data_IF_032500066456
#
_entry.id   IF_032500066456
#
_cell.length_a   1.000
_cell.length_b   1.000
_cell.length_c   1.000
_cell.angle_alpha   90.00
_cell.angle_beta   90.00
_cell.angle_gamma   90.00
#
_symmetry.space_group_name_H-M   'P 1'
#
loop_
_entity.id
_entity.type
_entity.pdbx_description
1 polymer ?
#
# COMPACT_ATOMS: atom_id res chain seq x y z
N UNK A 1 15.20 0.04 7.55
CA UNK A 1 14.12 -1.38 8.19
C UNK A 1 12.75 -1.06 6.84
N UNK A 2 12.67 -2.13 5.96
CA UNK A 2 12.10 -1.73 5.00
C UNK A 2 10.60 -3.05 5.38
N UNK A 3 9.33 -2.41 4.87
CA UNK A 3 7.92 -3.24 5.22
C UNK A 3 8.19 -4.78 4.31
N UNK A 4 7.03 -5.17 5.04
CA UNK A 4 7.01 -6.93 4.75
C UNK A 4 7.06 -7.27 3.34
N UNK A 5 7.53 -7.68 2.62
CA UNK A 5 7.93 -8.61 1.56
C UNK A 5 6.84 -9.58 1.64
N UNK A 6 5.86 -9.58 0.52
CA UNK A 6 5.02 -10.74 -0.02
C UNK A 6 5.48 -11.23 -0.59
N UNK A 7 5.25 -12.79 -0.90
CA UNK A 7 5.96 -13.76 -2.53
C UNK A 7 4.78 -13.38 -3.59
N UNK A 8 5.02 -13.32 -4.43
CA UNK A 8 5.07 -13.01 -5.76
C UNK A 8 4.77 -14.25 -7.15
N UNK A 9 4.28 -15.07 -7.54
CA UNK A 9 3.76 -15.54 -8.51
C UNK A 9 3.34 -14.97 -10.28
N UNK A 10 4.37 -14.70 -11.04
CA UNK A 10 4.40 -13.50 -12.37
C UNK A 10 2.98 -14.36 -13.32
N UNK A 11 3.09 -15.55 -12.59
CA UNK A 11 1.80 -16.43 -13.62
C UNK A 11 0.08 -15.72 -12.84
N UNK A 12 0.13 -15.11 -11.83
CA UNK A 12 -1.30 -14.99 -11.40
C UNK A 12 -0.84 -13.23 -11.59
N UNK A 13 -2.78 -13.01 -11.48
CA UNK A 13 -2.84 -12.10 -11.57
C UNK A 13 -3.24 -11.03 -9.98
N UNK A 14 -2.78 -9.86 -9.96
CA UNK A 14 -3.14 -9.95 -8.49
C UNK A 14 -3.61 -8.04 -8.30
N UNK A 15 -5.05 -8.22 -7.24
CA UNK A 15 -5.75 -6.37 -7.28
C UNK A 15 -5.33 -6.44 -5.67
N UNK A 16 -4.60 -4.89 -6.02
CA UNK A 16 -4.41 -4.08 -4.50
C UNK A 16 -4.84 -3.08 -4.44
N UNK A 17 -5.88 -2.91 -3.52
CA UNK A 17 -6.96 -1.89 -3.03
C UNK A 17 -6.72 -1.50 -1.66
N UNK A 18 -7.64 -0.23 -1.77
CA UNK A 18 -8.17 0.18 -0.43
C UNK A 18 -8.96 1.71 -0.55
N UNK A 19 -9.26 2.11 0.68
CA UNK A 19 -10.06 3.27 0.77
C UNK A 19 -8.82 4.56 1.01
N UNK A 20 -8.86 5.69 0.70
CA UNK A 20 -7.98 6.59 0.44
C UNK A 20 -8.91 8.07 1.02
N UNK A 21 -8.71 8.64 1.56
CA UNK A 21 -9.32 9.67 2.20
C UNK A 21 -8.35 11.17 1.84
N UNK A 22 -8.23 12.32 1.66
CA UNK A 22 -7.60 13.31 2.18
C UNK A 22 -8.32 14.38 2.46
N UNK A 23 -7.42 15.36 3.65
CA UNK A 23 -8.04 16.60 3.99
C UNK A 23 -7.20 17.44 3.66
N UNK A 24 -7.47 18.73 3.18
CA UNK A 24 -6.48 19.71 3.10
C UNK A 24 -5.29 18.95 2.05
N UNK A 25 -4.95 18.06 1.73
CA UNK A 25 -4.09 17.62 1.48
C UNK A 25 -3.19 18.57 0.16
N UNK A 26 -2.00 18.74 0.19
CA UNK A 26 -0.97 19.43 -0.64
C UNK A 26 -0.39 18.22 -1.46
N UNK A 27 -0.31 17.31 -1.16
CA UNK A 27 0.20 15.68 -2.27
C UNK A 27 -0.93 15.12 -2.64
N UNK A 28 0.11 14.16 -2.70
CA UNK A 28 -1.08 12.59 -3.47
C UNK A 28 -1.06 11.65 -2.46
N UNK A 29 -2.46 11.37 -2.30
CA UNK A 29 -2.28 10.01 -1.88
C UNK A 29 -2.58 8.82 -2.63
N UNK A 30 -2.04 7.48 -2.51
CA UNK A 30 -2.22 6.60 -3.26
C UNK A 30 -1.50 5.13 -3.18
N UNK A 31 -1.96 4.37 -3.73
CA UNK A 31 -1.53 2.79 -3.24
C UNK A 31 -0.63 2.51 -4.12
N UNK A 32 1.04 2.25 -3.74
CA UNK A 32 2.31 1.82 -4.82
C UNK A 32 2.61 0.19 -4.58
N UNK A 33 2.70 -0.32 -5.31
CA UNK A 33 3.50 -1.90 -5.30
C UNK A 33 5.07 -1.55 -5.88
N UNK A 34 5.62 -2.18 -5.10
CA UNK A 34 7.15 -1.95 -5.58
C UNK A 34 7.63 -3.59 -6.01
N UNK A 35 8.35 -3.78 -6.60
CA UNK A 35 8.89 -5.45 -7.16
C UNK A 35 10.55 -5.45 -6.83
N UNK A 36 10.36 -6.93 -6.13
CA UNK A 36 11.74 -6.92 -5.69
C UNK A 36 11.90 -8.68 -6.12
N UNK A 37 13.11 -8.93 -5.99
CA UNK A 37 13.89 -9.95 -6.67
C UNK A 37 15.11 -10.29 -5.10
N UNK A 38 14.42 -11.38 -4.75
CA UNK A 38 15.23 -11.62 -3.60
C UNK A 38 15.44 -11.01 -2.48
N UNK A 39 14.74 -10.31 -2.05
CA UNK A 39 14.92 -8.54 -0.85
C UNK A 39 15.13 -7.41 -1.55
N UNK A 40 16.06 -7.51 -3.18
CA UNK A 40 16.23 -6.85 -3.51
C UNK A 40 15.16 -5.44 -4.50
N UNK A 41 15.10 -4.33 -4.11
CA UNK A 41 14.09 -3.87 -4.97
C UNK A 41 15.12 -3.49 -6.42
N UNK A 42 14.01 -3.65 -7.30
CA UNK A 42 14.05 -3.57 -8.58
C UNK A 42 13.96 -2.35 -9.48
N UNK A 43 13.47 -1.20 -9.04
CA UNK A 43 13.53 0.04 -9.57
C UNK A 43 12.21 -0.25 -10.00
N UNK A 44 11.50 -1.10 -9.71
CA UNK A 44 10.23 -1.03 -10.61
C UNK A 44 8.63 -0.96 -9.93
N UNK A 45 7.87 -0.16 -10.13
CA UNK A 45 6.84 0.06 -9.41
C UNK A 45 5.56 0.22 -9.78
N UNK A 46 4.66 0.38 -9.95
CA UNK A 46 2.78 0.39 -9.83
C UNK A 46 2.34 1.23 -8.92
N UNK A 47 1.31 1.85 -9.72
CA UNK A 47 0.45 2.33 -8.31
C UNK A 47 -0.98 2.62 -8.77
N UNK A 48 -1.73 2.90 -8.02
CA UNK A 48 -3.12 3.50 -8.34
C UNK A 48 -3.50 4.78 -8.97
N UNK A 49 -4.49 5.11 -9.67
CA UNK A 49 -4.99 6.73 -9.65
C UNK A 49 -4.12 7.20 -7.95
N UNK A 50 -4.49 8.79 -7.83
CA UNK A 50 -3.63 9.22 -6.95
C UNK A 50 -4.85 10.47 -7.07
N UNK A 51 -5.13 10.93 -5.06
CA UNK A 51 -6.40 12.13 -4.86
C UNK A 51 -5.52 12.83 -4.20
N UNK A 52 -6.19 13.91 -4.02
CA UNK A 52 -5.42 15.22 -3.46
C UNK A 52 -6.45 16.11 -3.01
N UNK A 53 -6.00 17.11 -1.91
CA UNK A 53 -6.84 18.14 -1.56
C UNK A 53 -7.89 17.50 -0.48
N UNK A 54 -9.63 18.15 -0.69
CA UNK A 54 -10.50 17.61 0.06
C UNK A 54 -10.84 16.78 -1.07
N UNK A 55 -11.12 15.26 -0.36
CA UNK A 55 -11.47 13.84 -0.81
C UNK A 55 -12.42 13.60 0.28
N UNK A 56 -13.22 12.67 -0.51
CA UNK A 56 -14.11 11.70 0.39
C UNK A 56 -13.44 10.41 0.19
N UNK A 57 -13.94 9.46 1.40
CA UNK A 57 -13.69 8.13 0.90
C UNK A 57 -13.43 7.38 -0.27
N UNK A 58 -12.54 7.58 -0.78
CA UNK A 58 -12.22 6.38 -2.22
C UNK A 58 -11.81 5.48 -2.33
N UNK A 59 -12.38 4.62 -3.05
CA UNK A 59 -11.83 3.09 -2.92
C UNK A 59 -10.52 3.55 -4.54
N UNK A 60 -8.98 3.12 -4.10
CA UNK A 60 -8.35 3.03 -4.92
C UNK A 60 -7.98 1.65 -5.54
N UNK A 61 -7.22 1.43 -6.28
CA UNK A 61 -6.99 0.07 -6.28
C UNK A 61 -5.69 0.23 -8.30
N UNK A 62 -5.24 -1.14 -7.85
CA UNK A 62 -3.97 -1.26 -9.09
C UNK A 62 -3.96 -2.45 -9.32
N UNK A 63 -4.11 -3.05 -10.60
CA UNK A 63 -4.11 -4.45 -11.01
C UNK A 63 -2.78 -4.71 -12.08
N UNK A 64 -2.30 -5.84 -11.11
CA UNK A 64 -0.60 -6.55 -11.65
C UNK A 64 -1.30 -7.71 -12.24
N UNK A 65 -1.12 -7.45 -13.48
CA UNK A 65 -0.82 -8.84 -14.82
C UNK A 65 -0.08 -9.46 -14.58
N UNK A 66 -0.02 -10.78 -15.42
CA UNK A 66 1.39 -11.84 -15.67
C UNK A 66 2.06 -11.24 -16.62
N UNK A 67 3.08 -10.83 -16.83
CA UNK A 67 4.29 -10.52 -17.59
C UNK A 67 4.19 -8.96 -16.82
N UNK A 68 3.62 -7.75 -16.08
CA UNK A 68 3.99 -6.57 -15.74
C UNK A 68 4.72 -6.66 -15.53
N UNK A 69 5.55 -7.24 -14.20
CA UNK A 69 6.64 -7.10 -13.86
C UNK A 69 7.98 -8.27 -14.69
N UNK A 70 8.83 -7.19 -14.72
CA UNK A 70 10.37 -8.18 -15.61
C UNK A 70 10.67 -9.30 -15.02
N UNK A 71 11.29 -10.44 -15.91
CA UNK A 71 11.39 -11.66 -14.92
C UNK A 71 12.29 -11.68 -14.23
N UNK A 72 12.36 -12.75 -13.04
CA UNK A 72 12.92 -12.65 -11.70
C UNK A 72 12.64 -12.00 -10.77
N UNK A 73 11.01 -10.97 -10.89
CA UNK A 73 10.62 -10.45 -9.87
C UNK A 73 9.53 -11.81 -8.98
N UNK A 74 9.93 -11.88 -7.47
CA UNK A 74 9.21 -13.21 -6.78
C UNK A 74 8.71 -12.32 -5.23
N UNK A 75 8.99 -11.27 -5.05
CA UNK A 75 8.16 -10.60 -4.43
C UNK A 75 7.58 -9.15 -4.44
N UNK A 76 6.64 -8.76 -3.70
CA UNK A 76 6.53 -7.40 -3.65
C UNK A 76 6.27 -6.94 -2.47
N UNK A 77 6.23 -5.78 -2.32
CA UNK A 77 5.96 -4.53 -1.29
C UNK A 77 4.59 -3.56 -1.62
N UNK A 78 3.69 -3.22 -0.72
CA UNK A 78 2.36 -2.83 -0.49
C UNK A 78 3.00 -1.28 0.48
N UNK A 79 2.63 -0.24 -0.33
CA UNK A 79 2.70 0.98 0.54
C UNK A 79 1.15 1.72 0.51
N UNK A 80 0.98 1.85 1.27
CA UNK A 80 0.09 3.59 1.36
C UNK A 80 0.97 4.65 1.50
N UNK A 81 0.17 5.31 0.17
CA UNK A 81 1.83 6.38 0.09
C UNK A 81 1.05 7.84 -0.18
N UNK A 82 2.05 8.70 0.54
CA UNK A 82 2.02 10.53 0.20
C UNK A 82 2.98 10.91 -0.58
N UNK A 83 2.62 11.29 -1.61
CA UNK A 83 4.23 11.73 -2.28
C UNK A 83 5.22 13.46 -1.45
N UNK A 84 6.32 12.90 -1.90
CA UNK A 84 6.98 13.67 -1.19
C UNK A 84 6.86 15.15 -1.20
N UNK A 85 6.61 15.67 -2.64
CA UNK A 85 6.54 16.86 -2.57
C UNK A 85 5.74 17.96 -2.04
N UNK A 86 4.47 17.26 -1.06
CA UNK A 86 3.41 17.76 -0.75
C UNK A 86 2.46 16.97 0.85
N UNK A 87 3.37 16.63 1.53
CA UNK A 87 3.06 15.76 2.69
C UNK A 87 2.16 16.52 3.99
N UNK A 88 2.23 17.75 3.55
CA UNK A 88 0.79 18.61 4.23
C UNK A 88 -0.92 18.43 4.47
N UNK A 89 -1.57 18.23 5.39
CA UNK A 89 -2.95 17.66 5.38
C UNK A 89 -2.92 16.47 5.94
N UNK A 90 -4.26 15.83 5.84
CA UNK A 90 -4.47 14.58 6.77
C UNK A 90 -4.93 13.69 5.37
N UNK A 91 -4.26 12.30 5.65
CA UNK A 91 -4.47 10.91 4.74
C UNK A 91 -4.37 9.89 5.70
N UNK A 92 -5.96 9.51 5.36
CA UNK A 92 -6.32 8.51 5.71
C UNK A 92 -6.62 6.85 4.70
N UNK A 93 -6.01 5.96 4.98
CA UNK A 93 -5.92 4.81 4.25
C UNK A 93 -6.61 3.63 5.56
N UNK A 94 -7.48 2.83 4.72
CA UNK A 94 -8.41 1.98 5.65
C UNK A 94 -8.30 1.11 4.61
N UNK A 95 -9.07 -0.61 5.17
CA UNK A 95 -9.47 -1.36 4.06
C UNK A 95 -8.14 -1.71 3.24
N UNK A 96 -6.99 -1.92 3.37
CA UNK A 96 -5.93 -2.41 2.68
C UNK A 96 -6.34 -3.69 2.00
N UNK A 97 -6.27 -4.47 1.14
CA UNK A 97 -6.37 -5.52 0.51
C UNK A 97 -5.38 -6.10 -0.23
N UNK A 98 -5.31 -7.19 -0.94
CA UNK A 98 -4.62 -8.04 -1.54
C UNK A 98 -5.13 -9.32 -1.86
N UNK A 99 -5.82 -9.33 -3.34
CA UNK A 99 -6.54 -10.36 -3.95
C UNK A 99 -5.42 -10.91 -4.82
N UNK A 100 -5.57 -12.66 -5.07
CA UNK A 100 -4.85 -13.27 -5.97
C UNK A 100 -5.56 -13.99 -6.26
N UNK A 101 -5.64 -13.91 -8.01
CA UNK A 101 -6.52 -14.37 -8.74
C UNK A 101 -7.74 -13.91 -8.88
N UNK A 102 -7.89 -12.52 -8.14
CA UNK A 102 -9.49 -12.25 -7.84
C UNK A 102 -10.35 -12.73 -7.42
N UNK A 103 -10.62 -13.70 -6.34
CA UNK A 103 -11.34 -14.34 -5.83
C UNK A 103 -12.18 -14.07 -4.92
N UNK A 104 -12.16 -12.74 -4.55
CA UNK A 104 -13.15 -11.77 -4.10
C UNK A 104 -13.56 -11.64 -2.63
N UNK A 105 -12.95 -12.57 -1.73
CA UNK A 105 -13.08 -13.18 -0.38
C UNK A 105 -11.62 -13.27 0.40
N UNK A 106 -10.58 -13.03 -0.04
CA UNK A 106 -9.18 -13.54 0.20
C UNK A 106 -8.36 -12.34 0.23
N UNK A 107 -8.36 -11.73 1.07
CA UNK A 107 -7.00 -10.85 1.52
C UNK A 107 -5.57 -11.67 2.08
N UNK A 108 -4.76 -11.43 1.39
CA UNK A 108 -3.23 -11.76 2.04
C UNK A 108 -2.35 -10.79 2.82
N UNK A 109 -3.16 -9.71 2.53
CA UNK A 109 -2.38 -8.70 3.36
C UNK A 109 -2.91 -9.09 5.21
N UNK A 110 -2.11 -9.33 5.65
CA UNK A 110 -2.42 -9.00 7.46
C UNK A 110 -2.69 -7.57 7.92
N UNK A 111 -3.97 -7.75 8.68
CA UNK A 111 -3.80 -6.34 9.57
C UNK A 111 -3.91 -5.22 8.34
N UNK A 112 -5.03 -5.44 7.10
CA UNK A 112 -5.21 -4.57 6.16
C UNK A 112 -6.23 -3.63 6.72
N UNK A 113 -7.48 -3.93 7.95
CA UNK A 113 -8.00 -2.89 8.66
C UNK A 113 -7.65 -2.02 9.46
N UNK A 114 -6.25 -2.00 9.69
CA UNK A 114 -5.50 -1.17 10.75
C UNK A 114 -5.50 -1.39 12.09
N UNK A 115 -7.03 -1.86 12.24
CA UNK A 115 -7.38 -1.98 13.49
C UNK A 115 -7.13 -2.60 14.97
N UNK A 116 -5.86 -3.84 14.17
CA UNK A 116 -4.41 -4.59 15.76
C UNK A 116 -3.60 -3.61 15.75
N UNK A 117 -3.63 -3.15 17.23
CA UNK A 117 -2.17 -2.79 17.71
C UNK A 117 -2.27 -2.92 18.91
N UNK A 118 -1.34 -3.98 19.28
CA UNK A 118 -0.92 -4.65 20.62
C UNK A 118 0.35 -4.08 21.34
N UNK A 119 0.89 -2.92 20.69
CA UNK A 119 1.49 -1.75 21.29
C UNK A 119 1.28 -0.54 21.24
N UNK A 120 0.55 0.05 22.07
CA UNK A 120 -0.13 1.38 22.10
C UNK A 120 1.03 2.66 22.07
N UNK A 121 1.79 1.91 22.29
CA UNK A 121 3.13 2.61 22.69
C UNK A 121 4.03 3.58 21.63
N UNK A 122 3.70 3.14 20.60
CA UNK A 122 4.22 3.59 19.37
C UNK A 122 2.92 4.10 17.89
N UNK A 123 1.44 3.73 18.57
CA UNK A 123 0.54 4.27 18.16
C UNK A 123 0.58 3.87 16.08
N UNK A 124 1.41 2.39 16.46
CA UNK A 124 1.60 2.20 14.52
C UNK A 124 0.59 0.68 14.77
N UNK A 125 -0.28 0.63 13.69
CA UNK A 125 -0.89 -1.07 13.74
C UNK A 125 0.48 -1.55 13.66
N UNK A 126 -0.16 -3.45 14.42
CA UNK A 126 0.58 -4.57 14.19
C UNK A 126 0.85 -4.50 12.71
N UNK A 127 2.24 -5.39 12.01
CA UNK A 127 2.98 -5.59 10.91
C UNK A 127 3.35 -4.27 10.35
N UNK A 128 2.72 -3.75 10.48
CA UNK A 128 3.11 -1.99 10.13
C UNK A 128 4.56 -1.16 9.82
N UNK A 129 4.84 -0.26 8.95
CA UNK A 129 6.05 0.51 9.54
C UNK A 129 5.86 1.96 9.26
N UNK A 130 5.68 3.05 10.23
CA UNK A 130 5.72 4.46 9.55
C UNK A 130 6.92 4.35 9.10
N UNK A 131 6.90 5.78 8.01
CA UNK A 131 8.19 6.29 7.98
C UNK A 131 8.17 7.46 8.65
N UNK A 132 9.02 7.89 9.38
CA UNK A 132 9.56 8.49 10.47
C UNK A 132 9.58 9.89 10.67
N UNK A 133 8.65 10.35 9.24
CA UNK A 133 8.45 11.79 8.85
C UNK A 133 7.13 12.19 8.69
N UNK A 134 6.29 11.24 9.56
CA UNK A 134 4.83 11.07 9.84
C UNK A 134 4.60 10.91 10.88
N UNK A 135 3.73 12.08 10.95
CA UNK A 135 2.57 11.49 12.41
C UNK A 135 1.46 10.98 12.17
N UNK A 136 1.07 10.00 13.15
CA UNK A 136 0.33 8.76 13.63
C UNK A 136 -0.74 9.35 14.24
N UNK A 137 -2.26 8.84 14.15
CA UNK A 137 -3.13 9.15 15.13
C UNK A 137 -3.70 8.12 14.67
N UNK A 138 -4.69 7.62 15.72
CA UNK A 138 -5.28 6.29 15.70
C UNK A 138 -6.97 7.01 16.11
#
# INVERSE_FOLDING_TARGET
MGGKLIPYNPAKTYVFSGNVKTVNANGQGMIYVFGYKDGVYQNIAYRSASITGNQIPTRLHVVIHPGDFPAGINQLQIRAYVSAGGQAGDYYFDGLQVEEEFNGAYNVLENGDLERDSDPADNIPDRWLADGSMEIST
#
